data_IF_420606026365
#
_entry.id   IF_420606026365
#
_cell.length_a   1.000
_cell.length_b   1.000
_cell.length_c   1.000
_cell.angle_alpha   90.00
_cell.angle_beta   90.00
_cell.angle_gamma   90.00
#
_symmetry.space_group_name_H-M   'P 1'
#
loop_
_entity.id
_entity.type
_entity.pdbx_description
1 polymer ?
#
# COMPACT_ATOMS: atom_id res chain seq x y z
N UNK A 1 16.88 -12.59 -12.58
CA UNK A 1 15.30 -11.57 -12.25
C UNK A 1 15.65 -11.58 -11.18
N UNK A 2 14.84 -10.80 -10.56
CA UNK A 2 14.36 -10.57 -8.66
C UNK A 2 13.96 -11.05 -8.05
N UNK A 3 14.06 -12.18 -7.32
CA UNK A 3 13.47 -12.92 -6.59
C UNK A 3 12.00 -13.07 -6.57
N UNK A 4 11.30 -11.79 -6.52
CA UNK A 4 10.02 -11.38 -6.38
C UNK A 4 9.45 -10.48 -7.73
N UNK A 5 10.13 -10.40 -8.81
CA UNK A 5 9.65 -9.70 -10.06
C UNK A 5 9.73 -8.65 -10.26
N UNK A 6 9.91 -7.53 -9.28
CA UNK A 6 10.17 -6.29 -8.86
C UNK A 6 11.37 -5.87 -9.06
N UNK A 7 11.71 -4.67 -9.76
CA UNK A 7 13.03 -4.41 -9.91
C UNK A 7 13.10 -2.65 -9.14
N UNK A 8 14.05 -3.02 -7.89
CA UNK A 8 13.90 -1.40 -7.53
C UNK A 8 15.35 -0.79 -7.99
N UNK A 9 15.72 0.48 -8.44
CA UNK A 9 16.66 1.07 -8.82
C UNK A 9 16.95 1.95 -7.24
N UNK A 10 17.84 1.57 -6.58
CA UNK A 10 17.90 2.87 -4.81
C UNK A 10 19.06 2.83 -5.07
N UNK A 11 19.00 4.69 -4.34
CA UNK A 11 19.74 5.51 -3.43
C UNK A 11 20.78 4.56 -2.61
N UNK A 12 22.12 5.23 -1.81
CA UNK A 12 22.14 4.57 -0.72
C UNK A 12 21.48 4.90 0.08
N UNK A 13 21.33 4.24 1.57
CA UNK A 13 20.84 4.65 2.47
C UNK A 13 21.44 5.53 3.14
N UNK A 14 20.60 6.75 3.59
CA UNK A 14 20.50 8.06 4.44
C UNK A 14 20.37 7.84 5.68
N UNK A 15 21.57 8.07 6.73
CA UNK A 15 20.63 8.37 8.39
C UNK A 15 20.55 9.88 8.29
N UNK A 16 19.35 9.80 9.15
CA UNK A 16 19.27 11.41 9.82
C UNK A 16 18.93 11.35 11.40
N UNK A 17 19.66 12.10 12.33
CA UNK A 17 19.36 11.84 13.63
C UNK A 17 17.86 12.26 14.46
N UNK A 18 17.39 13.24 13.72
CA UNK A 18 16.29 13.50 14.14
C UNK A 18 15.07 13.59 13.20
N UNK A 19 13.71 13.06 13.44
CA UNK A 19 12.79 13.34 12.68
C UNK A 19 11.96 14.55 12.75
N UNK A 20 12.25 16.03 12.14
CA UNK A 20 11.31 17.00 12.67
C UNK A 20 10.59 16.95 11.30
N UNK A 21 9.29 17.29 11.41
CA UNK A 21 8.14 17.07 10.39
C UNK A 21 8.88 18.44 8.90
N UNK A 22 8.94 19.37 9.55
CA UNK A 22 9.58 20.49 8.90
C UNK A 22 10.57 19.36 7.54
N UNK A 23 11.14 19.12 7.69
CA UNK A 23 12.44 18.50 7.48
C UNK A 23 12.45 17.21 6.30
N UNK A 24 11.39 16.52 7.12
CA UNK A 24 10.84 15.26 6.74
C UNK A 24 10.22 15.62 5.39
N UNK A 25 8.98 16.83 5.24
CA UNK A 25 8.53 17.47 4.30
C UNK A 25 9.18 18.27 3.02
N UNK A 26 10.49 18.54 3.97
CA UNK A 26 11.39 19.27 2.79
C UNK A 26 11.87 18.20 1.74
N UNK A 27 12.35 17.07 2.35
CA UNK A 27 13.20 15.77 1.57
C UNK A 27 12.13 15.27 0.91
N UNK A 28 11.26 15.27 1.31
CA UNK A 28 10.22 14.32 -0.02
C UNK A 28 9.80 15.01 -0.74
N UNK A 29 10.00 16.49 -0.96
CA UNK A 29 9.89 17.01 -2.60
C UNK A 29 10.95 16.96 -3.01
N UNK A 30 12.15 17.67 -2.46
CA UNK A 30 13.43 17.16 -3.05
C UNK A 30 13.48 15.29 -3.56
N UNK A 31 13.21 14.57 -3.15
CA UNK A 31 13.07 13.08 -3.59
C UNK A 31 12.05 13.42 -4.72
N UNK A 32 11.09 14.13 -4.78
CA UNK A 32 10.26 13.51 -5.92
C UNK A 32 10.93 14.79 -7.02
N UNK A 33 11.44 15.76 -6.84
CA UNK A 33 11.86 16.71 -7.84
C UNK A 33 13.05 15.78 -8.68
N UNK A 34 13.56 15.08 -7.91
CA UNK A 34 14.52 13.47 -8.20
C UNK A 34 13.41 12.49 -8.97
N UNK A 35 12.44 12.95 -9.35
CA UNK A 35 11.46 11.33 -9.71
C UNK A 35 11.68 9.98 -9.12
N UNK A 36 11.86 9.86 -7.83
CA UNK A 36 11.26 8.49 -7.30
C UNK A 36 10.07 8.36 -7.01
N UNK A 37 10.03 6.85 -6.91
CA UNK A 37 8.42 6.49 -7.26
C UNK A 37 8.11 6.27 -5.61
N UNK A 38 9.22 5.66 -4.57
CA UNK A 38 8.54 4.90 -3.52
C UNK A 38 9.92 5.72 -2.69
N UNK A 39 9.41 6.25 -1.48
CA UNK A 39 10.17 6.49 -0.33
C UNK A 39 10.13 5.32 0.73
N UNK A 40 11.24 4.99 1.17
CA UNK A 40 11.40 3.73 2.87
C UNK A 40 12.14 4.27 3.90
N UNK A 41 10.91 4.66 4.63
CA UNK A 41 11.17 4.91 6.23
C UNK A 41 11.59 3.90 7.08
N UNK A 42 12.48 3.75 7.77
CA UNK A 42 12.96 3.03 8.64
C UNK A 42 13.21 3.52 9.82
N UNK A 43 12.20 3.18 10.23
CA UNK A 43 12.25 4.07 12.27
C UNK A 43 12.07 3.24 13.49
N UNK A 44 13.10 4.21 13.99
CA UNK A 44 13.91 3.29 15.18
C UNK A 44 13.14 3.12 16.56
N UNK A 45 12.05 4.21 16.77
CA UNK A 45 10.88 4.24 17.95
C UNK A 45 9.88 4.59 17.37
N UNK A 46 8.69 4.03 17.32
CA UNK A 46 7.29 4.60 17.31
C UNK A 46 6.62 5.16 18.00
N UNK A 47 6.89 6.98 17.69
CA UNK A 47 5.76 8.01 17.92
C UNK A 47 4.90 7.33 16.37
N UNK A 48 3.62 7.11 16.95
CA UNK A 48 2.61 6.91 16.13
C UNK A 48 2.09 8.44 15.28
N UNK A 49 2.66 9.53 15.93
CA UNK A 49 2.79 10.83 15.69
C UNK A 49 3.84 11.12 14.41
N UNK A 50 4.71 10.38 14.14
CA UNK A 50 6.27 10.51 13.35
C UNK A 50 5.27 10.16 11.73
N UNK A 51 4.70 8.57 12.01
CA UNK A 51 4.02 7.68 11.06
C UNK A 51 3.11 8.24 10.70
N UNK A 52 1.98 8.79 11.22
CA UNK A 52 0.86 9.18 10.95
C UNK A 52 1.18 10.55 9.77
N UNK A 53 2.02 11.63 10.21
CA UNK A 53 3.00 12.59 9.63
C UNK A 53 3.56 12.23 8.26
N UNK A 54 4.27 11.23 8.34
CA UNK A 54 4.52 10.76 6.88
C UNK A 54 3.87 9.94 5.68
N UNK A 55 2.31 9.03 7.09
CA UNK A 55 1.60 9.62 5.73
C UNK A 55 0.86 10.05 5.42
N UNK A 56 0.72 11.33 6.46
CA UNK A 56 -0.27 12.55 5.76
C UNK A 56 0.68 13.02 4.31
N UNK A 57 1.95 13.44 4.68
CA UNK A 57 2.92 14.18 3.60
C UNK A 57 2.84 13.10 2.16
N UNK A 58 3.31 11.99 2.23
CA UNK A 58 3.10 11.02 1.32
C UNK A 58 1.90 11.21 0.59
N UNK A 59 0.68 10.80 1.08
CA UNK A 59 -0.71 10.49 0.29
C UNK A 59 -1.06 11.53 0.20
N UNK A 60 -1.41 12.62 1.09
CA UNK A 60 -2.22 13.92 0.78
C UNK A 60 -1.48 15.17 0.09
N UNK A 61 -0.69 15.24 0.83
CA UNK A 61 0.47 17.00 0.31
C UNK A 61 1.28 16.58 -1.34
N UNK A 62 1.68 15.37 -1.14
CA UNK A 62 2.91 15.17 -1.96
C UNK A 62 2.51 14.09 -3.00
N UNK A 63 1.50 12.99 -2.92
CA UNK A 63 1.26 12.62 -3.89
C UNK A 63 2.18 10.90 -4.18
N UNK A 64 3.50 10.80 -3.14
CA UNK A 64 4.40 10.15 -2.97
C UNK A 64 3.82 8.39 -2.51
N UNK A 65 3.99 7.37 -2.92
CA UNK A 65 4.43 5.98 -2.18
C UNK A 65 5.27 6.15 -1.21
N UNK A 66 4.50 5.91 0.12
CA UNK A 66 5.50 5.65 1.48
C UNK A 66 5.22 4.59 2.26
N UNK A 67 6.32 4.24 2.02
CA UNK A 67 6.38 2.73 3.07
C UNK A 67 7.13 2.73 4.36
N UNK A 68 6.55 2.85 5.92
CA UNK A 68 7.38 3.00 6.82
C UNK A 68 7.63 1.58 7.46
N UNK A 69 8.81 1.23 7.99
CA UNK A 69 9.01 0.11 8.90
C UNK A 69 10.02 0.31 10.07
N UNK A 70 9.55 -0.59 10.92
CA UNK A 70 9.97 -0.74 11.88
C UNK A 70 11.58 -1.23 12.43
N UNK A 71 12.23 -0.48 12.74
CA UNK A 71 13.74 -0.86 12.93
C UNK A 71 13.69 -2.24 13.65
N UNK A 72 13.41 -1.86 14.86
CA UNK A 72 12.77 -2.99 15.34
C UNK A 72 12.44 -4.41 14.92
N UNK A 73 11.33 -4.43 14.73
CA UNK A 73 11.33 -5.43 13.10
C UNK A 73 12.62 -6.25 12.31
N UNK A 74 13.27 -5.38 12.00
CA UNK A 74 14.09 -5.84 11.16
C UNK A 74 15.44 -6.19 11.92
N UNK A 75 15.37 -5.89 13.03
CA UNK A 75 16.74 -6.58 13.98
C UNK A 75 15.62 -8.16 14.78
N UNK A 76 14.53 -7.87 15.04
CA UNK A 76 14.09 -9.24 15.67
C UNK A 76 14.26 -10.56 14.86
N UNK A 77 14.07 -10.12 13.90
CA UNK A 77 13.45 -11.47 12.59
C UNK A 77 15.10 -11.96 12.21
N UNK A 78 15.71 -12.75 13.32
CA UNK A 78 16.89 -13.86 13.22
C UNK A 78 17.05 -14.70 12.21
N UNK A 79 15.30 -15.81 11.70
CA UNK A 79 15.76 -16.48 10.81
C UNK A 79 15.31 -16.17 10.13
N UNK A 80 16.27 -16.41 8.49
CA UNK A 80 16.32 -16.01 7.16
C UNK A 80 14.40 -16.06 6.89
N UNK A 81 14.01 -17.21 7.38
CA UNK A 81 12.70 -17.68 6.82
C UNK A 81 11.62 -16.06 6.51
N UNK A 82 11.76 -16.21 8.02
CA UNK A 82 10.67 -15.19 8.36
C UNK A 82 10.64 -14.25 7.73
N UNK A 83 12.75 -13.12 7.85
CA UNK A 83 12.65 -11.93 6.96
C UNK A 83 12.56 -12.35 5.77
N UNK A 84 12.55 -13.56 5.13
CA UNK A 84 11.81 -13.74 3.76
C UNK A 84 10.40 -13.58 3.52
N UNK A 85 9.57 -13.70 4.66
CA UNK A 85 8.14 -13.66 4.52
C UNK A 85 7.84 -12.27 4.52
N UNK A 86 8.74 -11.80 5.46
CA UNK A 86 8.34 -10.16 5.78
C UNK A 86 9.00 -9.14 4.60
N UNK A 87 9.72 -9.16 4.07
CA UNK A 87 10.11 -8.66 2.36
C UNK A 87 9.18 -9.30 1.70
N UNK A 88 8.59 -10.42 1.07
CA UNK A 88 7.61 -10.98 0.28
C UNK A 88 6.61 -9.95 0.90
N UNK A 89 5.68 -9.91 2.02
CA UNK A 89 4.62 -9.05 2.10
C UNK A 89 5.03 -7.80 1.82
N UNK A 90 5.92 -7.01 2.13
CA UNK A 90 6.14 -5.47 1.52
C UNK A 90 6.50 -5.75 0.53
N UNK A 91 7.15 -6.33 -0.53
CA UNK A 91 6.64 -6.26 -1.98
C UNK A 91 5.45 -6.51 -2.55
N UNK A 92 4.29 -7.54 -2.23
CA UNK A 92 3.34 -7.39 -2.34
C UNK A 92 2.51 -5.76 -2.39
N UNK A 93 2.61 -5.26 -1.37
CA UNK A 93 2.35 -3.58 -0.85
C UNK A 93 2.59 -3.21 -1.67
N UNK A 94 4.53 -3.13 -2.47
CA UNK A 94 4.77 -2.56 -3.39
C UNK A 94 3.85 -2.31 -4.54
N UNK A 95 3.91 -3.46 -4.75
CA UNK A 95 3.28 -3.89 -6.24
C UNK A 95 1.95 -3.23 -6.27
N UNK A 96 1.16 -3.33 -5.20
CA UNK A 96 0.01 -2.96 -5.21
C UNK A 96 -0.25 -1.42 -5.39
N UNK A 97 0.49 -0.36 -4.55
CA UNK A 97 0.63 0.71 -4.56
C UNK A 97 1.18 1.46 -5.74
N UNK A 98 1.88 0.90 -6.97
CA UNK A 98 2.65 0.79 -7.84
C UNK A 98 1.45 0.50 -8.99
N UNK A 99 0.07 0.30 -8.81
CA UNK A 99 -0.69 -0.72 -9.67
C UNK A 99 -0.72 -2.07 -10.33
N UNK A 100 0.28 -2.16 -9.68
CA UNK A 100 0.57 -3.75 -10.22
C UNK A 100 -0.50 -5.05 -9.68
N UNK A 101 -0.33 -5.67 -10.35
CA UNK A 101 -1.06 -7.02 -9.84
C UNK A 101 -0.46 -8.01 -9.30
N UNK A 102 -1.10 -8.67 -7.62
CA UNK A 102 0.08 -9.75 -7.05
C UNK A 102 -0.81 -11.03 -7.87
N UNK A 103 -1.67 -11.55 -7.67
CA UNK A 103 -2.34 -12.47 -8.19
C UNK A 103 -3.87 -12.16 -8.58
N UNK A 104 -3.91 -12.99 -10.03
CA UNK A 104 -4.84 -13.48 -10.62
C UNK A 104 -5.39 -14.44 -9.99
N UNK A 105 -7.12 -14.23 -9.87
CA UNK A 105 -8.22 -15.26 -9.47
C UNK A 105 -8.83 -15.48 -10.55
N UNK A 106 -9.23 -17.09 -10.71
CA UNK A 106 -10.69 -17.21 -11.80
C UNK A 106 -11.14 -17.03 -11.02
N UNK A 107 -12.33 -16.06 -11.58
CA UNK A 107 -13.72 -16.15 -11.51
C UNK A 107 -14.58 -16.95 -11.83
N UNK A 108 -14.59 -18.06 -12.73
CA UNK A 108 -15.06 -19.05 -13.46
C UNK A 108 -16.47 -19.42 -12.65
N UNK A 109 -15.70 -20.20 -10.98
CA UNK A 109 -16.62 -20.82 -10.37
C UNK A 109 -17.77 -19.93 -9.57
N UNK A 110 -17.53 -18.62 -9.53
CA UNK A 110 -18.63 -17.74 -9.23
C UNK A 110 -19.54 -17.21 -10.30
N UNK A 111 -19.06 -17.43 -11.34
CA UNK A 111 -19.87 -16.48 -12.96
C UNK A 111 -20.84 -17.94 -13.52
N UNK A 112 -20.39 -19.23 -13.14
CA UNK A 112 -21.26 -20.51 -13.58
C UNK A 112 -22.40 -20.66 -12.54
N UNK A 113 -22.75 -19.85 -11.47
CA UNK A 113 -23.48 -19.67 -11.42
C UNK A 113 -25.17 -19.29 -12.11
N UNK A 114 -26.34 -20.09 -11.69
CA UNK A 114 -27.50 -19.44 -12.63
C UNK A 114 -27.69 -18.11 -12.57
N UNK A 115 -27.31 -17.89 -11.65
CA UNK A 115 -28.22 -16.43 -11.04
C UNK A 115 -27.32 -15.56 -11.94
N UNK A 116 -26.17 -15.47 -12.59
CA UNK A 116 -25.57 -14.40 -13.72
C UNK A 116 -26.29 -13.99 -14.34
N UNK A 117 -26.72 -13.61 -14.83
CA UNK A 117 -27.29 -12.78 -16.03
C UNK A 117 -26.83 -11.88 -17.17
N UNK A 118 -25.12 -12.10 -16.60
CA UNK A 118 -24.46 -11.08 -17.51
C UNK A 118 -22.48 -11.39 -17.35
N UNK A 119 -22.39 -11.18 -18.17
CA UNK A 119 -20.38 -11.69 -18.31
C UNK A 119 -19.39 -10.42 -17.42
N UNK A 120 -20.34 -9.10 -17.04
CA UNK A 120 -19.51 -8.10 -16.69
C UNK A 120 -20.92 -7.86 -15.23
N UNK A 121 -19.46 -8.23 -14.33
CA UNK A 121 -19.46 -7.78 -12.82
C UNK A 121 -18.22 -6.59 -12.41
N UNK A 122 -19.40 -5.84 -11.47
CA UNK A 122 -18.44 -4.56 -11.08
C UNK A 122 -18.64 -5.09 -9.34
N UNK A 123 -17.28 -5.43 -8.52
CA UNK A 123 -17.42 -5.22 -7.24
C UNK A 123 -16.90 -4.31 -6.68
N UNK A 124 -17.87 -3.79 -5.64
CA UNK A 124 -17.14 -2.66 -4.51
C UNK A 124 -18.26 -2.82 -3.19
N UNK A 125 -16.81 -2.59 -2.46
CA UNK A 125 -16.95 -2.51 -0.66
C UNK A 125 -17.26 -1.43 -0.62
N UNK A 126 -18.06 -0.65 0.40
CA UNK A 126 -18.50 0.63 1.05
C UNK A 126 -18.44 -0.12 2.84
N UNK A 127 -17.55 1.12 3.37
CA UNK A 127 -17.25 0.82 4.83
C UNK A 127 -18.33 1.85 4.91
N UNK A 128 -18.51 2.10 6.42
CA UNK A 128 -18.91 3.48 6.86
C UNK A 128 -18.27 3.18 8.20
N UNK A 129 -17.48 4.44 9.09
CA UNK A 129 -17.14 4.42 9.91
C UNK A 129 -17.69 5.63 11.21
N UNK A 130 -17.78 5.29 12.02
CA UNK A 130 -18.22 6.89 13.49
C UNK A 130 -16.80 6.83 13.73
N UNK A 131 -16.76 8.23 14.02
CA UNK A 131 -15.72 8.72 13.97
C UNK A 131 -15.31 9.60 15.67
N UNK A 132 -16.88 9.54 16.81
CA UNK A 132 -17.14 10.03 17.95
C UNK A 132 -17.92 8.62 18.43
N UNK A 133 -17.70 7.79 19.63
CA UNK A 133 -19.36 7.43 20.72
C UNK A 133 -20.11 8.21 21.14
N UNK A 134 -19.82 9.52 20.61
CA UNK A 134 -21.40 10.94 21.39
C UNK A 134 -22.49 10.35 20.30
N UNK A 135 -23.31 10.88 21.02
CA UNK A 135 -25.09 10.73 20.34
C UNK A 135 -25.48 11.07 19.05
N UNK A 136 -24.61 12.08 18.99
CA UNK A 136 -24.15 12.68 17.34
C UNK A 136 -22.78 11.75 17.13
N UNK A 137 -23.13 11.23 15.65
CA UNK A 137 -22.49 10.14 15.63
C UNK A 137 -21.53 10.29 13.86
N UNK A 138 -21.34 11.71 13.64
CA UNK A 138 -20.54 11.84 12.30
C UNK A 138 -19.96 11.08 11.83
N UNK A 139 -19.81 10.44 10.55
CA UNK A 139 -19.86 9.42 9.86
C UNK A 139 -18.42 9.69 9.03
N UNK A 140 -17.45 8.28 8.13
CA UNK A 140 -17.06 8.78 7.58
C UNK A 140 -17.33 7.40 6.40
N UNK A 141 -17.22 7.45 5.29
CA UNK A 141 -17.42 6.44 4.35
C UNK A 141 -16.23 6.48 3.12
N UNK A 142 -15.87 5.03 3.12
CA UNK A 142 -14.58 4.91 2.24
C UNK A 142 -15.60 3.70 1.30
N UNK A 143 -14.82 3.97 -0.28
CA UNK A 143 -15.57 3.58 -0.79
C UNK A 143 -14.18 2.60 -1.86
N UNK A 144 -14.38 1.23 -2.37
CA UNK A 144 -13.37 0.56 -3.21
C UNK A 144 -14.43 -0.02 -4.48
N UNK A 145 -13.82 0.34 -5.23
CA UNK A 145 -14.45 -0.71 -6.68
C UNK A 145 -13.24 -1.39 -7.45
N UNK A 146 -13.54 -2.07 -8.34
CA UNK A 146 -12.33 -2.73 -9.33
C UNK A 146 -12.88 -2.02 -10.61
N UNK A 147 -11.83 -1.83 -11.27
CA UNK A 147 -12.19 -1.22 -12.42
C UNK A 147 -11.86 -2.13 -13.50
N UNK A 148 -11.85 -3.39 -13.29
CA UNK A 148 -11.25 -4.13 -14.90
C UNK A 148 -12.71 -4.71 -15.35
N UNK A 149 -13.05 -5.05 -16.14
CA UNK A 149 -14.32 -5.47 -16.69
C UNK A 149 -13.72 -6.64 -17.29
N UNK A 150 -14.07 -7.82 -16.77
CA UNK A 150 -13.89 -9.17 -17.69
C UNK A 150 -14.98 -9.51 -18.74
N UNK A 151 -14.86 -9.48 -19.74
CA UNK A 151 -15.36 -9.81 -20.86
C UNK A 151 -15.13 -11.60 -21.12
N UNK A 152 -15.87 -12.04 -20.75
CA UNK A 152 -15.29 -13.63 -20.95
C UNK A 152 -16.69 -13.57 -22.08
N UNK A 153 -16.28 -13.91 -23.51
CA UNK A 153 -17.02 -14.67 -24.60
C UNK A 153 -16.77 -15.92 -24.44
N UNK A 154 -18.54 -16.28 -23.88
CA UNK A 154 -18.53 -17.83 -23.96
C UNK A 154 -18.85 -17.86 -25.56
N UNK A 155 -17.87 -18.44 -26.01
CA UNK A 155 -18.28 -19.35 -27.44
C UNK A 155 -19.12 -20.38 -26.64
N UNK A 156 -20.27 -20.79 -26.96
CA UNK A 156 -21.20 -22.05 -27.58
C UNK A 156 -21.27 -22.45 -28.48
#
# INVERSE_FOLDING_TARGET
MSKYGIRFNSSPIEKFDAAVPQTILARMNELKMQEYKVIIYILDQVGDDIYHLIKYFGNIKIGMVTQCIRFDQLVSNSDPREMDMYIQNLVEKFNARLRGVNQLVSLMPALTSPSARSDIFMCFGIGCTHITCSHVRPSTAAFCWIKRFYKYTICC
#
